data_IF_898243366565
#
_entry.id   IF_898243366565
#
_cell.length_a   1.000
_cell.length_b   1.000
_cell.length_c   1.000
_cell.angle_alpha   90.00
_cell.angle_beta   90.00
_cell.angle_gamma   90.00
#
_symmetry.space_group_name_H-M   'P 1'
#
loop_
_entity.id
_entity.type
_entity.pdbx_description
1 polymer ?
#
# COMPACT_ATOMS: atom_id res chain seq x y z
N UNK A 1 0.91 -6.17 43.43
CA UNK A 1 0.95 -4.12 42.91
C UNK A 1 2.75 -4.98 42.30
N UNK A 2 3.10 -5.05 41.22
CA UNK A 2 3.64 -5.31 40.30
C UNK A 2 5.33 -4.56 40.34
N UNK A 3 5.61 -4.36 41.37
CA UNK A 3 7.13 -3.40 41.30
C UNK A 3 7.90 -4.09 41.79
N UNK A 4 8.68 -5.34 41.84
CA UNK A 4 9.98 -5.88 42.68
C UNK A 4 10.31 -6.87 41.60
N UNK A 5 10.16 -6.64 40.11
CA UNK A 5 10.86 -7.76 39.36
C UNK A 5 11.82 -7.58 38.30
N UNK A 6 11.75 -5.75 37.99
CA UNK A 6 12.55 -5.07 37.80
C UNK A 6 14.74 -5.00 37.94
N UNK A 7 14.11 -4.96 39.19
CA UNK A 7 15.55 -3.93 40.38
C UNK A 7 16.39 -5.65 40.19
N UNK A 8 15.55 -7.38 39.57
CA UNK A 8 16.70 -8.08 40.36
C UNK A 8 17.17 -8.55 38.73
N UNK A 9 17.00 -7.87 37.78
CA UNK A 9 17.38 -8.58 36.64
C UNK A 9 18.69 -7.68 36.39
N UNK A 10 18.64 -6.40 36.75
CA UNK A 10 19.72 -5.50 36.48
C UNK A 10 20.84 -5.56 37.08
N UNK A 11 20.36 -6.35 38.42
CA UNK A 11 21.69 -6.35 39.20
C UNK A 11 22.92 -8.01 38.87
N UNK A 12 21.92 -8.82 38.18
CA UNK A 12 23.00 -9.65 37.63
C UNK A 12 23.61 -9.92 36.22
N UNK A 13 23.39 -8.93 35.67
CA UNK A 13 24.62 -8.32 34.79
C UNK A 13 25.90 -8.00 35.16
N UNK A 14 26.23 -8.04 35.92
CA UNK A 14 27.64 -7.12 36.36
C UNK A 14 29.04 -8.49 37.29
N UNK A 15 28.45 -9.39 36.79
CA UNK A 15 29.50 -10.37 37.57
C UNK A 15 30.11 -11.38 36.39
N UNK A 16 29.36 -11.48 35.45
CA UNK A 16 30.08 -12.13 34.20
C UNK A 16 31.12 -11.58 33.35
N UNK A 17 32.27 -11.16 33.51
CA UNK A 17 33.21 -10.70 32.83
C UNK A 17 33.11 -11.88 31.10
N UNK A 18 32.89 -10.55 30.62
CA UNK A 18 32.54 -11.19 29.25
C UNK A 18 34.15 -11.01 28.32
N UNK A 19 34.99 -11.66 28.33
CA UNK A 19 36.41 -11.31 27.80
C UNK A 19 36.48 -10.77 26.42
N UNK A 20 36.98 -9.46 25.76
CA UNK A 20 37.21 -9.01 24.69
C UNK A 20 38.53 -10.44 24.16
N UNK A 21 37.87 -10.60 23.02
CA UNK A 21 38.60 -10.95 22.03
C UNK A 21 38.60 -10.33 20.42
N UNK A 22 39.18 -9.74 20.40
CA UNK A 22 39.07 -8.72 19.26
C UNK A 22 40.08 -10.30 18.26
N UNK A 23 38.90 -10.31 17.11
CA UNK A 23 39.34 -10.65 15.87
C UNK A 23 39.56 -9.92 14.96
N UNK A 24 40.39 -9.92 13.96
CA UNK A 24 40.62 -9.15 12.53
C UNK A 24 39.41 -9.09 11.69
N UNK A 25 38.96 -7.84 10.71
CA UNK A 25 38.35 -8.21 9.97
C UNK A 25 38.85 -8.48 8.95
N UNK A 26 38.60 -9.75 8.31
CA UNK A 26 38.30 -10.03 6.93
C UNK A 26 36.88 -10.71 6.25
N UNK A 27 36.06 -9.76 4.71
CA UNK A 27 35.74 -10.10 4.07
C UNK A 27 34.69 -11.01 3.92
N UNK A 28 33.12 -10.28 4.30
CA UNK A 28 32.28 -11.80 4.18
C UNK A 28 31.98 -10.92 2.80
N UNK A 29 32.06 -11.28 1.72
CA UNK A 29 31.41 -10.75 0.46
C UNK A 29 30.44 -11.60 0.55
N UNK A 30 29.14 -10.65 0.97
CA UNK A 30 27.75 -10.74 1.08
C UNK A 30 27.74 -10.54 -0.84
N UNK A 31 26.76 -11.45 -1.50
CA UNK A 31 26.47 -11.37 -2.40
C UNK A 31 25.48 -9.96 -3.26
N UNK A 32 26.18 -9.70 -4.14
CA UNK A 32 25.05 -8.12 -4.35
C UNK A 32 23.73 -8.01 -4.00
N UNK A 33 22.99 -6.97 -3.43
CA UNK A 33 21.73 -6.76 -3.51
C UNK A 33 21.28 -6.68 -5.11
N UNK A 34 20.26 -7.67 -5.05
CA UNK A 34 19.62 -7.04 -6.67
C UNK A 34 19.06 -6.00 -6.67
N UNK A 35 19.45 -5.26 -8.20
CA UNK A 35 19.37 -3.70 -8.39
C UNK A 35 17.54 -3.38 -8.05
N UNK A 36 17.82 -2.93 -7.00
CA UNK A 36 16.41 -2.54 -6.64
C UNK A 36 15.73 -1.90 -7.54
N UNK A 37 14.98 -2.54 -8.15
CA UNK A 37 14.16 -2.40 -9.38
C UNK A 37 13.24 -0.95 -9.97
N UNK A 38 14.32 -0.39 -10.78
CA UNK A 38 14.09 0.91 -10.88
C UNK A 38 13.02 1.24 -10.89
N UNK A 39 12.40 2.12 -9.90
CA UNK A 39 11.44 2.55 -9.27
C UNK A 39 10.67 4.04 -10.91
N UNK A 40 10.56 3.04 -11.55
CA UNK A 40 9.90 3.59 -12.66
C UNK A 40 8.73 4.73 -11.73
N UNK A 41 8.94 6.06 -11.88
CA UNK A 41 8.39 7.04 -11.14
C UNK A 41 6.93 7.10 -11.38
N UNK A 42 6.31 6.51 -10.70
CA UNK A 42 4.69 6.29 -10.72
C UNK A 42 3.52 7.22 -10.09
N UNK A 43 2.75 8.02 -10.39
CA UNK A 43 2.31 8.42 -9.88
C UNK A 43 0.81 7.97 -9.45
N UNK A 44 0.44 8.53 -8.57
CA UNK A 44 -1.28 7.75 -7.80
C UNK A 44 -2.31 8.48 -7.80
N UNK A 45 -3.60 8.21 -8.50
CA UNK A 45 -4.31 9.27 -8.75
C UNK A 45 -5.96 8.35 -8.50
N UNK A 46 -6.42 8.95 -7.39
CA UNK A 46 -7.77 8.70 -6.72
C UNK A 46 -9.22 9.09 -6.67
N UNK A 47 -10.32 8.20 -7.00
CA UNK A 47 -11.44 9.32 -6.57
C UNK A 47 -12.40 8.42 -5.24
N UNK A 48 -12.99 9.42 -4.58
CA UNK A 48 -13.41 8.61 -3.09
C UNK A 48 -14.64 9.45 -3.02
N UNK A 49 -15.61 8.37 -2.28
CA UNK A 49 -17.10 9.54 -1.88
C UNK A 49 -17.29 8.56 -0.44
N UNK A 50 -18.39 9.51 0.31
CA UNK A 50 -18.97 8.72 1.34
C UNK A 50 -20.49 8.39 0.74
N UNK A 51 -21.01 7.72 1.72
CA UNK A 51 -22.41 7.11 1.80
C UNK A 51 -22.99 7.14 3.48
N UNK A 52 -24.62 7.15 3.03
CA UNK A 52 -25.31 7.21 4.95
C UNK A 52 -25.71 5.84 4.84
N UNK A 53 -26.15 5.64 5.39
CA UNK A 53 -26.74 3.83 5.81
C UNK A 53 -28.00 3.83 4.81
N UNK A 54 -27.79 2.78 4.15
CA UNK A 54 -28.80 2.70 2.94
C UNK A 54 -29.02 2.99 1.74
N UNK A 55 -28.12 4.42 1.32
CA UNK A 55 -27.49 4.42 0.17
C UNK A 55 -27.08 3.23 -0.62
N UNK A 56 -27.04 3.60 -2.21
CA UNK A 56 -27.15 2.37 -3.29
C UNK A 56 -26.27 3.14 -4.19
N UNK A 57 -25.65 2.37 -4.49
CA UNK A 57 -25.07 2.56 -6.33
C UNK A 57 -24.08 4.16 -6.51
N UNK A 58 -23.44 3.87 -5.73
CA UNK A 58 -22.60 5.34 -6.11
C UNK A 58 -21.50 4.75 -6.68
N UNK A 59 -20.61 5.83 -7.76
CA UNK A 59 -19.79 5.78 -8.63
C UNK A 59 -18.77 6.97 -8.48
N UNK A 60 -17.78 6.85 -8.82
CA UNK A 60 -16.52 7.71 -9.31
C UNK A 60 -15.90 7.14 -10.16
N UNK A 61 -15.48 8.31 -11.06
CA UNK A 61 -14.19 8.36 -12.15
C UNK A 61 -12.85 8.54 -11.18
N UNK A 62 -11.91 7.36 -11.20
CA UNK A 62 -10.38 7.69 -11.32
C UNK A 62 -9.90 8.76 -12.34
N UNK A 63 -9.43 10.25 -12.26
CA UNK A 63 -8.98 10.96 -13.58
C UNK A 63 -7.40 10.45 -13.97
N UNK A 64 -7.80 10.48 -15.39
CA UNK A 64 -6.60 9.97 -16.12
C UNK A 64 -5.66 10.98 -16.37
N UNK A 65 -4.46 10.92 -16.18
CA UNK A 65 -3.55 12.30 -16.48
C UNK A 65 -3.12 12.04 -17.97
N UNK A 66 -3.49 13.07 -18.86
CA UNK A 66 -3.12 12.97 -20.03
C UNK A 66 -1.31 13.05 -20.55
N UNK A 67 -1.59 11.33 -21.25
CA UNK A 67 -0.11 11.24 -21.56
C UNK A 67 0.12 10.24 -20.45
N UNK A 68 -0.18 9.66 -19.57
CA UNK A 68 0.04 8.69 -18.97
C UNK A 68 -1.03 7.38 -18.92
N UNK A 69 -0.20 6.01 -18.51
CA UNK A 69 -0.96 5.03 -18.86
C UNK A 69 -1.09 3.95 -17.03
N UNK A 70 -2.19 3.47 -17.27
CA UNK A 70 -2.09 2.66 -16.34
C UNK A 70 -0.89 1.59 -15.91
N UNK A 71 -0.75 1.93 -14.79
CA UNK A 71 0.84 0.99 -14.64
C UNK A 71 0.38 -0.30 -14.11
N UNK A 72 1.07 -1.37 -13.90
CA UNK A 72 0.44 -2.93 -13.88
C UNK A 72 1.34 -3.29 -12.59
N UNK A 73 1.03 -4.79 -12.16
CA UNK A 73 1.54 -4.88 -10.96
C UNK A 73 3.15 -5.95 -11.84
N UNK A 74 4.26 -5.61 -11.00
CA UNK A 74 5.23 -6.14 -11.55
C UNK A 74 5.17 -7.67 -11.82
N UNK A 75 5.60 -8.04 -13.31
CA UNK A 75 5.43 -9.16 -14.03
C UNK A 75 4.31 -9.75 -14.41
N UNK A 76 3.10 -8.58 -14.48
CA UNK A 76 2.06 -9.06 -14.87
C UNK A 76 1.06 -8.42 -15.45
N UNK A 77 0.37 -8.65 -16.25
CA UNK A 77 -0.75 -7.53 -17.07
C UNK A 77 -1.85 -7.06 -16.09
N UNK A 78 -1.85 -7.41 -14.91
CA UNK A 78 -2.86 -6.48 -13.99
C UNK A 78 -2.84 -5.20 -13.87
N UNK A 79 -3.21 -4.31 -13.94
CA UNK A 79 -3.76 -3.04 -13.28
C UNK A 79 -3.24 -2.85 -11.57
N UNK A 80 -2.47 -1.70 -11.80
CA UNK A 80 -2.23 -1.95 -10.22
C UNK A 80 -3.23 -0.80 -10.07
N UNK A 81 -4.07 -1.30 -9.07
CA UNK A 81 -4.95 -0.74 -8.00
C UNK A 81 -5.16 -1.22 -6.52
N UNK A 82 -5.42 -0.01 -6.02
CA UNK A 82 -5.85 -0.73 -4.82
C UNK A 82 -7.62 0.29 -3.87
N UNK A 83 -8.57 -0.18 -3.31
CA UNK A 83 -9.88 0.13 -3.09
C UNK A 83 -9.35 0.27 -1.39
N UNK A 84 -9.43 1.39 -0.78
CA UNK A 84 -9.46 1.32 0.83
C UNK A 84 -10.87 1.60 1.04
N UNK A 85 -11.41 1.39 2.18
CA UNK A 85 -13.10 1.97 1.94
C UNK A 85 -13.36 1.31 3.77
N UNK A 86 -14.32 2.15 4.59
CA UNK A 86 -14.37 2.37 5.63
C UNK A 86 -16.08 1.77 5.99
N UNK A 87 -16.77 1.38 6.95
CA UNK A 87 -17.70 0.60 7.42
C UNK A 87 -18.03 -0.86 6.11
N UNK A 88 -19.64 -0.88 6.28
CA UNK A 88 -19.78 -2.09 5.89
C UNK A 88 -20.20 -1.57 3.96
N UNK A 89 -19.72 -1.85 2.95
CA UNK A 89 -20.35 -1.70 1.21
C UNK A 89 -19.07 -2.76 0.73
N UNK A 90 -19.58 -2.96 -0.15
CA UNK A 90 -18.87 -3.41 -1.05
C UNK A 90 -18.46 -3.05 -2.14
N UNK A 91 -17.27 -2.65 -2.95
CA UNK A 91 -16.84 -1.60 -3.78
C UNK A 91 -15.84 -2.65 -4.69
N UNK A 92 -15.84 -2.53 -5.76
CA UNK A 92 -15.11 -2.49 -7.31
C UNK A 92 -14.84 -1.95 -8.40
N UNK A 93 -14.11 -1.72 -9.02
CA UNK A 93 -13.74 -1.46 -10.29
C UNK A 93 -14.70 -2.32 -11.39
N UNK A 94 -15.34 -1.26 -12.08
CA UNK A 94 -16.57 -1.81 -12.63
C UNK A 94 -16.20 -2.27 -14.12
N UNK A 95 -15.89 -3.75 -14.17
CA UNK A 95 -15.10 -4.06 -15.47
C UNK A 95 -16.51 -3.97 -16.81
N UNK A 96 -17.58 -3.95 -16.57
CA UNK A 96 -18.43 -3.06 -18.21
C UNK A 96 -18.09 -1.94 -18.46
N UNK A 97 -17.81 -0.55 -17.81
CA UNK A 97 -17.48 0.94 -17.71
C UNK A 97 -16.20 1.29 -17.67
N UNK A 98 -15.42 0.56 -17.19
CA UNK A 98 -13.64 0.41 -17.17
C UNK A 98 -13.11 0.25 -18.51
N UNK A 99 -13.12 1.30 -18.71
CA UNK A 99 -11.45 0.95 -20.16
C UNK A 99 -10.48 1.53 -19.38
N UNK A 100 -9.53 0.94 -18.95
CA UNK A 100 -8.39 1.43 -18.54
C UNK A 100 -7.25 2.66 -18.76
N UNK A 101 -7.67 2.96 -20.58
CA UNK A 101 -7.19 3.77 -21.05
C UNK A 101 -7.72 5.48 -21.23
N UNK A 102 -9.04 5.50 -20.70
CA UNK A 102 -10.00 6.50 -21.32
C UNK A 102 -10.95 6.70 -20.42
N UNK A 103 -11.21 5.68 -19.02
CA UNK A 103 -12.30 5.92 -18.33
C UNK A 103 -12.34 4.78 -17.33
N UNK A 104 -11.85 4.85 -15.93
CA UNK A 104 -11.37 3.80 -14.79
C UNK A 104 -12.83 4.12 -13.91
N UNK A 105 -13.66 3.55 -13.53
CA UNK A 105 -15.30 3.66 -12.97
C UNK A 105 -15.00 2.84 -11.61
N UNK A 106 -14.93 3.18 -10.84
CA UNK A 106 -15.29 2.57 -9.46
C UNK A 106 -16.48 2.86 -9.20
N UNK A 107 -16.96 1.76 -8.30
CA UNK A 107 -18.53 1.23 -8.21
C UNK A 107 -18.74 0.65 -6.61
N UNK A 108 -19.80 1.66 -6.02
CA UNK A 108 -20.24 0.44 -4.20
C UNK A 108 -21.45 0.06 -4.66
N UNK A 109 -21.62 -1.14 -3.78
CA UNK A 109 -23.23 -1.26 -3.60
C UNK A 109 -23.47 -0.73 -2.35
N UNK A 110 -24.63 -0.87 -1.76
CA UNK A 110 -25.73 -0.37 -0.35
C UNK A 110 -24.40 -0.31 0.94
N UNK A 111 -24.91 0.62 1.15
CA UNK A 111 -24.09 0.91 2.56
C UNK A 111 -25.06 0.30 3.60
N UNK A 112 -23.88 -0.82 4.70
CA UNK A 112 -25.00 -1.48 5.89
C UNK A 112 -24.63 -0.85 7.11
N UNK A 113 -23.89 0.23 7.59
CA UNK A 113 -23.28 0.77 8.53
C UNK A 113 -23.53 2.37 8.39
N UNK A 114 -24.01 2.59 9.43
CA UNK A 114 -24.04 4.22 10.01
C UNK A 114 -23.30 5.15 8.56
N UNK A 115 -21.89 5.01 8.59
CA UNK A 115 -21.57 6.02 7.38
C UNK A 115 -20.79 4.57 6.72
N UNK A 116 -20.42 4.87 6.11
CA UNK A 116 -19.27 4.29 4.53
C UNK A 116 -18.52 4.87 3.94
N UNK A 117 -16.89 5.10 3.61
CA UNK A 117 -16.08 5.76 3.28
C UNK A 117 -15.34 4.87 2.14
N UNK A 118 -15.27 5.22 0.79
CA UNK A 118 -14.83 4.26 -0.23
C UNK A 118 -12.91 5.42 -1.02
N UNK A 119 -11.97 5.12 -1.44
CA UNK A 119 -11.17 5.75 -2.11
C UNK A 119 -10.54 4.58 -3.24
N UNK A 120 -11.04 4.77 -4.55
CA UNK A 120 -10.41 3.66 -5.57
C UNK A 120 -9.26 4.86 -6.03
N UNK A 121 -8.05 4.16 -6.09
CA UNK A 121 -6.87 4.24 -6.32
C UNK A 121 -5.96 3.62 -6.94
N UNK A 122 -5.65 4.53 -8.36
CA UNK A 122 -5.10 3.89 -9.55
C UNK A 122 -3.43 4.38 -9.27
N UNK A 123 -2.41 3.84 -9.63
CA UNK A 123 -1.33 4.33 -10.05
C UNK A 123 -0.83 4.24 -11.76
N UNK A 124 -0.30 4.89 -12.07
CA UNK A 124 0.13 5.30 -13.54
C UNK A 124 1.73 5.78 -13.95
N UNK A 125 2.08 5.02 -15.41
CA UNK A 125 3.35 5.22 -15.44
C UNK A 125 2.85 6.72 -16.23
N UNK A 126 4.14 7.76 -15.97
CA UNK A 126 3.76 8.86 -17.10
C UNK A 126 5.11 9.34 -17.29
N UNK A 127 6.35 7.90 -17.36
CA UNK A 127 7.48 8.43 -17.88
C UNK A 127 7.32 8.55 -19.28
N UNK A 128 6.06 8.46 -20.15
CA UNK A 128 6.14 9.10 -21.80
C UNK A 128 5.97 10.22 -21.85
N UNK A 129 6.08 11.04 -20.55
CA UNK A 129 5.96 12.58 -20.93
C UNK A 129 7.17 13.44 -21.07
N UNK A 130 8.28 12.28 -21.18
CA UNK A 130 9.47 13.25 -21.42
C UNK A 130 9.95 13.81 -23.01
#
# INVERSE_FOLDING_TARGET
>A
MHSSRIVRIILAMVLFGITLSATPDASAAEPGSPPLSESSATTEFNCSFGMAKGEVRQTCQVPIPAGCMVAHFPGTAKPWTNISKGGNTQCKFDDKTTDWKTRITGTCGKCRTGHCSVQFIVKFDCSQRK
#
